data_IF_157688180768
#
_entry.id   IF_157688180768
#
_cell.length_a   1.000
_cell.length_b   1.000
_cell.length_c   1.000
_cell.angle_alpha   90.00
_cell.angle_beta   90.00
_cell.angle_gamma   90.00
#
_symmetry.space_group_name_H-M   'P 1'
#
loop_
_entity.id
_entity.type
_entity.pdbx_description
1 polymer ?
#
# COMPACT_ATOMS: atom_id res chain seq x y z
N UNK A 1 21.50 -8.35 -13.26
CA UNK A 1 20.15 -8.57 -12.54
C UNK A 1 18.80 -7.83 -13.33
N UNK A 2 18.39 -8.44 -14.13
CA UNK A 2 17.09 -7.38 -14.85
C UNK A 2 15.30 -8.64 -14.41
N UNK A 3 15.09 -7.92 -13.47
CA UNK A 3 13.94 -8.05 -12.26
C UNK A 3 13.16 -7.65 -13.18
N UNK A 4 12.15 -8.92 -14.53
CA UNK A 4 11.17 -8.49 -15.49
C UNK A 4 11.09 -9.49 -16.78
N UNK A 5 10.29 -9.67 -17.07
CA UNK A 5 9.98 -10.24 -18.53
C UNK A 5 10.06 -9.90 -19.43
N UNK A 6 11.08 -9.91 -20.63
CA UNK A 6 11.55 -9.01 -21.44
C UNK A 6 10.08 -9.35 -23.12
N UNK A 7 9.23 -10.47 -22.67
CA UNK A 7 8.17 -10.55 -23.52
C UNK A 7 7.14 -9.62 -23.57
N UNK A 8 6.76 -8.34 -24.20
CA UNK A 8 5.70 -7.53 -23.61
C UNK A 8 3.98 -8.61 -23.24
N UNK A 9 3.98 -9.17 -24.08
CA UNK A 9 2.66 -10.23 -23.86
C UNK A 9 2.94 -10.63 -22.37
N UNK A 10 3.57 -10.88 -21.61
CA UNK A 10 4.13 -11.54 -20.05
C UNK A 10 3.79 -10.36 -19.58
N UNK A 11 4.63 -9.09 -19.85
CA UNK A 11 4.37 -7.84 -18.60
C UNK A 11 2.96 -7.89 -19.08
N UNK A 12 2.22 -7.34 -20.13
CA UNK A 12 0.53 -6.84 -19.89
C UNK A 12 -0.37 -8.58 -19.35
N UNK A 13 0.68 -9.63 -19.39
CA UNK A 13 -0.31 -10.75 -18.51
C UNK A 13 0.22 -10.87 -17.21
N UNK A 14 1.26 -10.20 -16.89
CA UNK A 14 1.55 -9.68 -15.16
C UNK A 14 0.82 -8.61 -14.54
N UNK A 15 0.50 -7.62 -15.95
CA UNK A 15 0.03 -6.94 -15.41
C UNK A 15 -1.53 -7.18 -15.18
N UNK A 16 -2.20 -7.88 -16.27
CA UNK A 16 -3.79 -8.51 -15.89
C UNK A 16 -3.75 -9.50 -14.31
N UNK A 17 -3.07 -9.74 -13.76
CA UNK A 17 -2.78 -10.61 -12.70
C UNK A 17 -2.40 -11.98 -12.69
N UNK A 18 -2.51 -12.53 -14.02
CA UNK A 18 -2.03 -13.58 -14.45
C UNK A 18 -0.99 -14.81 -13.87
N UNK A 19 -0.26 -13.91 -13.67
CA UNK A 19 0.94 -14.52 -12.59
C UNK A 19 0.84 -13.82 -11.69
N UNK A 20 1.49 -15.00 -10.33
CA UNK A 20 2.05 -14.39 -9.18
C UNK A 20 3.02 -13.58 -9.14
N UNK A 21 3.30 -12.33 -9.19
CA UNK A 21 4.15 -11.44 -8.95
C UNK A 21 4.32 -10.31 -8.31
N UNK A 22 5.52 -10.40 -7.21
CA UNK A 22 5.68 -9.49 -6.08
C UNK A 22 6.22 -10.15 -4.96
N UNK A 23 7.37 -10.89 -4.84
CA UNK A 23 7.83 -11.82 -3.99
C UNK A 23 8.43 -10.66 -2.52
N UNK A 24 7.76 -11.03 -1.34
CA UNK A 24 7.97 -10.68 -0.26
C UNK A 24 9.86 -11.25 0.26
N UNK A 25 10.44 -10.34 0.12
CA UNK A 25 12.01 -11.16 0.14
C UNK A 25 12.71 -9.87 1.61
N UNK A 26 13.09 -10.81 2.55
CA UNK A 26 13.50 -9.98 3.52
C UNK A 26 15.11 -10.30 3.33
N UNK A 27 16.10 -9.29 3.70
CA UNK A 27 17.48 -9.37 3.36
C UNK A 27 18.22 -8.68 4.70
N UNK A 28 18.89 -9.75 5.52
CA UNK A 28 19.83 -9.19 6.22
C UNK A 28 21.32 -9.07 5.69
N UNK A 29 22.36 -8.77 6.35
CA UNK A 29 23.73 -8.39 6.79
C UNK A 29 24.18 -10.00 6.40
N UNK A 30 23.86 -11.15 5.72
CA UNK A 30 24.18 -12.29 6.02
C UNK A 30 23.53 -13.03 4.70
N UNK A 31 22.40 -12.90 4.17
CA UNK A 31 21.55 -13.65 3.59
C UNK A 31 19.85 -12.79 3.08
N UNK A 32 19.94 -13.14 2.06
CA UNK A 32 18.27 -13.04 1.59
C UNK A 32 17.49 -14.23 1.39
N UNK A 33 16.19 -13.82 1.65
CA UNK A 33 14.89 -14.85 1.87
C UNK A 33 13.52 -14.52 1.20
N UNK A 34 13.30 -15.30 0.57
CA UNK A 34 11.89 -15.04 0.23
C UNK A 34 10.49 -15.78 1.22
N UNK A 35 9.97 -15.12 1.64
CA UNK A 35 9.02 -14.88 3.11
C UNK A 35 8.09 -14.90 2.53
N UNK A 36 7.52 -14.85 1.39
CA UNK A 36 6.20 -14.92 0.59
C UNK A 36 6.02 -14.33 -0.62
N UNK A 37 5.65 -15.20 -1.52
CA UNK A 37 5.47 -15.50 -2.85
C UNK A 37 4.14 -15.10 -3.68
N UNK A 38 3.07 -14.97 -2.89
CA UNK A 38 1.80 -15.20 -3.50
C UNK A 38 0.90 -14.05 -3.32
N UNK A 39 1.85 -13.01 -3.65
CA UNK A 39 1.16 -11.38 -3.47
C UNK A 39 1.32 -10.79 -4.95
N UNK A 40 -0.15 -10.65 -5.46
CA UNK A 40 0.17 -10.40 -6.85
C UNK A 40 0.09 -8.58 -7.11
N UNK A 41 1.43 -8.37 -7.24
CA UNK A 41 1.65 -6.90 -7.53
C UNK A 41 1.87 -6.33 -6.40
N UNK A 42 2.54 -7.02 -5.32
CA UNK A 42 2.99 -6.52 -4.02
C UNK A 42 3.48 -5.02 -4.24
N UNK A 43 3.01 -3.81 -3.60
CA UNK A 43 3.55 -2.67 -4.00
C UNK A 43 4.15 -2.09 -2.00
N UNK A 44 3.72 -1.11 -1.43
CA UNK A 44 3.81 -0.56 -0.39
C UNK A 44 4.24 -1.65 0.64
N UNK A 45 4.77 -1.52 1.78
CA UNK A 45 5.16 -2.35 3.13
C UNK A 45 5.50 -1.89 4.07
N UNK A 46 5.32 -1.91 5.36
CA UNK A 46 5.31 -1.19 6.17
C UNK A 46 5.09 -2.42 7.87
N UNK A 47 6.01 -2.03 8.75
CA UNK A 47 5.82 -2.24 9.87
C UNK A 47 4.71 -1.78 10.71
N UNK A 48 3.97 -2.27 11.69
CA UNK A 48 3.24 -2.15 12.63
C UNK A 48 4.18 -0.93 13.78
N UNK A 49 3.51 -0.42 14.69
CA UNK A 49 4.55 0.56 15.63
C UNK A 49 5.04 -0.37 16.57
N UNK A 50 4.57 -1.44 16.98
CA UNK A 50 4.88 -2.65 18.12
C UNK A 50 5.58 -3.68 17.33
N UNK A 51 5.79 -3.40 15.90
CA UNK A 51 6.51 -4.30 14.99
C UNK A 51 5.85 -5.83 15.42
N UNK A 52 4.77 -5.98 15.41
CA UNK A 52 4.22 -7.53 15.95
C UNK A 52 3.28 -8.03 14.38
N UNK A 53 3.08 -6.83 13.62
CA UNK A 53 2.15 -7.08 12.29
C UNK A 53 3.27 -6.48 11.63
N UNK A 54 3.34 -7.21 9.76
CA UNK A 54 3.63 -6.38 8.91
C UNK A 54 2.70 -6.52 7.72
N UNK A 55 2.47 -5.13 7.52
CA UNK A 55 1.47 -5.05 6.16
C UNK A 55 1.92 -4.90 4.83
N UNK A 56 1.73 -5.15 3.85
CA UNK A 56 2.08 -5.46 2.37
C UNK A 56 0.90 -5.56 1.84
N UNK A 57 0.74 -4.24 0.86
CA UNK A 57 -0.05 -4.10 -0.13
C UNK A 57 -0.10 -4.99 -0.90
N UNK A 58 -1.44 -5.26 -1.53
CA UNK A 58 -1.77 -6.17 -2.58
C UNK A 58 -3.01 -5.82 -3.52
N UNK A 59 -2.25 -5.08 -4.31
CA UNK A 59 -3.09 -4.27 -5.28
C UNK A 59 -4.14 -5.45 -6.01
N UNK A 60 -3.39 -6.68 -6.30
CA UNK A 60 -4.26 -7.66 -6.97
C UNK A 60 -5.75 -8.23 -6.11
N UNK A 61 -5.62 -7.88 -5.17
CA UNK A 61 -6.86 -8.26 -4.23
C UNK A 61 -7.64 -7.30 -3.24
N UNK A 62 -7.16 -6.10 -4.11
CA UNK A 62 -7.83 -4.41 -3.51
C UNK A 62 -7.67 -4.49 -2.16
N UNK A 63 -6.25 -5.10 -1.30
CA UNK A 63 -6.50 -5.53 -0.43
C UNK A 63 -5.10 -5.06 0.57
N UNK A 64 -4.40 -5.61 1.93
CA UNK A 64 -3.39 -5.69 2.64
C UNK A 64 -3.39 -6.73 3.11
N UNK A 65 -2.18 -7.52 2.79
CA UNK A 65 -1.59 -8.52 3.05
C UNK A 65 -1.40 -8.62 4.54
N UNK A 66 -1.08 -9.31 5.59
CA UNK A 66 -1.54 -8.88 6.69
C UNK A 66 -0.38 -10.20 7.51
N UNK A 67 0.57 -10.24 7.66
CA UNK A 67 1.59 -11.00 8.70
C UNK A 67 1.84 -10.64 9.96
N UNK A 68 1.96 -11.35 10.82
CA UNK A 68 2.67 -12.20 11.99
C UNK A 68 3.63 -11.72 12.24
N UNK A 69 4.27 -11.57 13.18
CA UNK A 69 6.43 -11.04 13.22
C UNK A 69 6.02 -11.86 14.44
N UNK A 70 6.83 -13.01 14.51
CA UNK A 70 7.10 -13.90 15.34
C UNK A 70 8.71 -13.23 16.03
N UNK A 71 9.75 -13.00 14.99
CA UNK A 71 11.01 -13.18 15.43
C UNK A 71 11.88 -12.53 13.34
N UNK A 72 11.95 -11.14 13.60
CA UNK A 72 12.41 -10.67 12.54
C UNK A 72 13.87 -10.90 12.18
N UNK A 73 14.59 -11.21 13.09
CA UNK A 73 16.53 -11.40 12.86
C UNK A 73 16.31 -13.06 12.07
N UNK A 74 15.25 -13.64 12.76
CA UNK A 74 14.99 -14.86 11.80
C UNK A 74 14.17 -15.11 10.86
N UNK A 75 13.42 -14.36 10.32
CA UNK A 75 12.31 -14.48 9.35
C UNK A 75 11.53 -15.12 9.45
N UNK A 76 10.96 -14.97 10.79
CA UNK A 76 9.77 -15.75 11.24
C UNK A 76 8.65 -14.92 10.93
N UNK A 77 7.64 -14.96 9.38
CA UNK A 77 6.84 -13.93 9.04
C UNK A 77 5.68 -15.22 9.11
N UNK A 78 4.39 -15.05 9.31
CA UNK A 78 3.19 -15.76 9.19
C UNK A 78 2.05 -15.23 8.68
N UNK A 79 1.57 -15.18 7.30
CA UNK A 79 0.60 -14.67 7.04
C UNK A 79 -0.45 -14.88 7.55
N UNK A 80 -1.33 -14.32 8.31
CA UNK A 80 -2.78 -14.60 9.03
C UNK A 80 -3.97 -14.25 8.27
N UNK A 81 -3.66 -12.84 7.62
CA UNK A 81 -4.97 -12.31 6.95
C UNK A 81 -4.67 -11.44 5.61
N UNK A 82 -6.11 -11.48 4.41
CA UNK A 82 -6.12 -10.17 3.34
C UNK A 82 -7.03 -9.36 3.86
N UNK A 83 -6.39 -8.11 4.24
CA UNK A 83 -7.56 -7.27 4.45
C UNK A 83 -8.12 -6.49 3.22
N UNK A 84 -9.39 -6.24 3.08
CA UNK A 84 -10.13 -6.02 1.90
C UNK A 84 -10.07 -4.42 2.13
N UNK A 85 -9.75 -3.79 1.68
CA UNK A 85 -9.83 -2.27 1.71
C UNK A 85 -10.57 -1.57 0.18
N UNK A 86 -10.99 -2.23 -0.91
CA UNK A 86 -11.87 -1.88 -1.78
C UNK A 86 -11.03 -1.12 -2.54
N UNK A 87 -9.41 -1.40 -2.77
CA UNK A 87 -8.95 0.09 -3.59
C UNK A 87 -7.74 -0.85 -3.98
N UNK A 88 -6.82 -0.18 -4.43
CA UNK A 88 -5.11 -0.13 -4.96
C UNK A 88 -4.28 0.65 -4.50
N UNK A 89 -4.52 -0.13 -3.04
CA UNK A 89 -3.32 1.06 -2.06
C UNK A 89 -1.64 0.81 -2.69
N UNK A 90 -1.34 2.14 -2.57
CA UNK A 90 0.27 2.13 -3.16
C UNK A 90 1.09 1.64 -1.85
N UNK A 91 1.70 3.03 -1.60
CA UNK A 91 2.34 2.49 -0.28
C UNK A 91 1.77 2.83 1.05
N UNK A 92 2.19 2.32 2.15
CA UNK A 92 1.57 2.23 3.35
C UNK A 92 2.31 3.03 4.13
N UNK A 93 2.03 3.39 5.40
CA UNK A 93 2.87 4.04 6.39
C UNK A 93 1.82 4.24 7.51
N UNK A 94 2.87 4.16 8.71
CA UNK A 94 2.03 4.04 10.11
C UNK A 94 2.16 5.53 10.75
N UNK A 95 1.49 5.97 11.24
CA UNK A 95 1.70 6.91 12.13
C UNK A 95 2.39 7.31 13.46
N UNK A 96 3.14 8.01 13.83
CA UNK A 96 4.54 7.35 14.76
C UNK A 96 3.84 7.48 15.83
N UNK A 97 2.62 8.39 16.19
CA UNK A 97 2.35 8.99 18.16
C UNK A 97 1.47 7.83 17.64
N UNK A 98 0.05 7.30 16.91
CA UNK A 98 -1.07 6.79 17.26
C UNK A 98 -0.73 5.15 16.89
N UNK A 99 0.22 4.69 16.16
CA UNK A 99 0.33 3.26 15.36
C UNK A 99 -0.60 3.33 14.52
N UNK A 100 -1.32 4.03 14.16
CA UNK A 100 -2.25 3.70 12.95
C UNK A 100 -1.78 3.72 11.87
N UNK A 101 -2.40 2.97 11.17
CA UNK A 101 -1.88 2.44 9.05
C UNK A 101 -2.39 3.37 8.60
N UNK A 102 -1.98 4.12 7.07
CA UNK A 102 -2.35 5.06 6.69
C UNK A 102 -1.97 4.43 5.04
N UNK A 103 -2.99 4.45 3.80
CA UNK A 103 -2.77 3.94 2.64
C UNK A 103 -3.55 4.91 1.76
N UNK A 104 -2.27 5.35 0.79
CA UNK A 104 -2.63 6.03 -0.36
C UNK A 104 -2.87 5.18 -1.19
N UNK A 105 -4.23 5.38 -1.90
CA UNK A 105 -4.97 4.00 -2.61
C UNK A 105 -5.26 4.84 -3.87
N UNK A 106 -5.52 4.30 -5.05
CA UNK A 106 -6.37 4.30 -6.94
C UNK A 106 -7.34 3.93 -6.48
N UNK A 107 -8.64 4.93 -7.03
CA UNK A 107 -9.95 4.12 -6.67
C UNK A 107 -10.23 3.62 -8.30
N UNK A 108 -9.83 3.99 -8.95
CA UNK A 108 -10.45 3.49 -10.55
C UNK A 108 -9.03 2.83 -11.36
N UNK A 109 -8.94 1.63 -11.84
CA UNK A 109 -8.03 1.06 -12.76
C UNK A 109 -7.93 1.89 -14.01
N UNK A 110 -9.28 2.37 -13.94
CA UNK A 110 -9.19 2.61 -15.75
C UNK A 110 -8.42 4.35 -15.80
N UNK A 111 -9.14 4.81 -14.81
CA UNK A 111 -8.11 6.67 -14.42
C UNK A 111 -6.82 6.04 -13.89
N UNK A 112 -6.16 5.15 -13.58
CA UNK A 112 -4.80 4.83 -13.53
C UNK A 112 -4.21 4.67 -15.09
N UNK A 113 -4.84 3.84 -15.69
CA UNK A 113 -4.15 3.14 -17.36
C UNK A 113 -4.21 4.61 -18.28
N UNK A 114 -5.75 5.14 -18.19
CA UNK A 114 -5.62 6.76 -18.85
C UNK A 114 -4.56 7.36 -18.54
N UNK A 115 -3.87 7.81 -17.27
CA UNK A 115 -3.24 8.36 -16.41
C UNK A 115 -1.96 7.97 -17.32
N UNK A 116 -1.56 6.73 -17.20
CA UNK A 116 -0.02 6.50 -17.41
C UNK A 116 0.33 6.14 -18.79
N UNK A 117 -0.82 6.20 -19.84
CA UNK A 117 -0.88 5.77 -21.24
C UNK A 117 -1.06 7.12 -21.74
N UNK A 118 -1.24 8.55 -21.19
CA UNK A 118 -1.38 9.70 -21.67
C UNK A 118 0.09 10.27 -21.95
N UNK A 119 0.34 10.54 -22.98
CA UNK A 119 1.41 10.83 -23.15
C UNK A 119 2.20 12.20 -22.87
N UNK A 120 0.96 12.87 -23.03
CA UNK A 120 1.68 14.75 -21.79
C UNK A 120 1.20 14.35 -20.52
N UNK A 121 1.22 13.37 -19.95
CA UNK A 121 1.10 13.27 -18.28
C UNK A 121 0.07 14.06 -17.72
N UNK A 122 0.13 15.38 -17.97
CA UNK A 122 -0.54 16.51 -17.56
C UNK A 122 -1.72 17.27 -17.92
N UNK A 123 -2.12 17.04 -19.35
CA UNK A 123 -3.12 17.80 -20.07
C UNK A 123 -4.24 17.02 -20.06
N UNK A 124 -5.10 17.59 -18.55
CA UNK A 124 -6.20 16.87 -18.86
C UNK A 124 -6.62 15.75 -18.13
N UNK A 125 -5.74 14.64 -18.05
CA UNK A 125 -5.93 13.48 -17.34
C UNK A 125 -6.03 13.70 -15.58
N UNK A 126 -7.02 13.56 -15.02
CA UNK A 126 -6.92 13.65 -13.77
C UNK A 126 -6.88 12.08 -13.35
N UNK A 127 -6.24 10.96 -11.90
CA UNK A 127 -6.33 10.16 -11.27
C UNK A 127 -6.86 10.27 -9.85
N UNK A 128 -8.13 10.01 -9.52
CA UNK A 128 -8.82 10.23 -8.50
C UNK A 128 -7.96 9.20 -7.29
N UNK A 129 -7.92 9.60 -6.11
CA UNK A 129 -7.22 8.77 -4.90
C UNK A 129 -8.24 8.70 -3.53
N UNK A 130 -7.84 7.73 -2.27
CA UNK A 130 -8.35 8.25 -1.24
C UNK A 130 -7.17 7.90 -0.32
N UNK A 131 -7.14 8.40 0.99
CA UNK A 131 -6.44 8.11 1.80
C UNK A 131 -7.22 7.51 3.16
N UNK A 132 -6.81 5.99 3.08
CA UNK A 132 -7.89 5.70 3.91
C UNK A 132 -6.86 5.21 5.54
N UNK A 133 -7.75 5.18 6.84
CA UNK A 133 -6.72 4.96 7.81
C UNK A 133 -7.25 3.69 8.24
N UNK A 134 -6.48 2.44 8.98
CA UNK A 134 -6.57 1.66 9.42
C UNK A 134 -6.20 1.22 10.96
N UNK A 135 -7.01 0.99 11.61
CA UNK A 135 -6.81 0.71 13.04
C UNK A 135 -6.70 -0.71 13.33
N UNK A 136 -5.68 -1.10 13.71
CA UNK A 136 -5.57 -2.66 13.98
C UNK A 136 -5.52 -2.80 15.62
N UNK A 137 -6.49 -3.45 16.31
CA UNK A 137 -6.60 -3.53 17.85
C UNK A 137 -6.18 -5.07 17.64
N UNK A 138 -5.62 -5.38 18.84
CA UNK A 138 -5.62 -6.62 19.65
C UNK A 138 -7.24 -7.19 20.43
N UNK A 139 -7.75 -8.18 19.55
CA UNK A 139 -8.76 -8.80 20.42
C UNK A 139 -9.12 -10.17 20.41
N UNK A 140 -8.46 -11.00 21.15
CA UNK A 140 -8.52 -12.06 21.32
C UNK A 140 -9.89 -13.29 20.78
N UNK A 141 -11.09 -12.43 20.85
CA UNK A 141 -12.12 -12.77 20.35
C UNK A 141 -12.38 -13.08 18.57
N UNK A 142 -11.38 -12.70 17.76
CA UNK A 142 -11.19 -12.66 16.23
C UNK A 142 -10.46 -13.71 16.11
N UNK A 143 -10.49 -14.51 15.06
CA UNK A 143 -9.76 -15.98 14.39
C UNK A 143 -8.88 -15.61 14.44
N UNK A 144 -7.94 -14.48 14.13
CA UNK A 144 -6.34 -13.73 13.64
C UNK A 144 -6.05 -12.87 14.89
N UNK A 145 -6.38 -12.93 15.81
CA UNK A 145 -6.76 -12.26 16.97
C UNK A 145 -5.98 -10.78 17.11
N UNK A 146 -7.05 -9.81 16.39
CA UNK A 146 -6.72 -8.67 15.76
C UNK A 146 -7.89 -8.04 15.13
N UNK A 147 -8.87 -7.49 15.48
CA UNK A 147 -9.82 -6.23 14.78
C UNK A 147 -8.89 -4.61 14.10
N UNK A 148 -9.80 -5.28 12.53
CA UNK A 148 -8.88 -4.18 11.75
C UNK A 148 -9.96 -3.04 11.79
N UNK A 149 -10.56 -1.42 12.01
CA UNK A 149 -11.20 -0.80 11.87
C UNK A 149 -11.02 0.51 10.22
N UNK A 150 -11.65 0.20 9.61
CA UNK A 150 -11.06 0.91 8.56
C UNK A 150 -11.87 2.26 8.18
N UNK A 151 -11.23 3.47 7.91
CA UNK A 151 -11.86 4.90 7.67
C UNK A 151 -11.08 5.34 6.68
N UNK A 152 -11.97 6.08 5.74
CA UNK A 152 -11.92 6.89 4.59
C UNK A 152 -11.65 8.66 4.86
N UNK A 153 -10.30 8.58 5.36
CA UNK A 153 -10.03 10.48 5.94
C UNK A 153 -9.76 11.14 4.45
N UNK A 154 -9.41 10.92 3.38
CA UNK A 154 -9.39 11.89 2.11
C UNK A 154 -9.95 10.55 0.88
N UNK A 155 -11.06 11.48 0.22
CA UNK A 155 -11.53 11.00 -1.07
C UNK A 155 -11.22 12.42 -1.79
N UNK A 156 -10.49 12.39 -3.32
CA UNK A 156 -10.29 13.48 -4.07
C UNK A 156 -10.15 13.04 -5.43
N UNK A 157 -10.76 14.13 -6.53
CA UNK A 157 -11.18 13.75 -7.90
C UNK A 157 -9.52 13.71 -8.49
N UNK A 158 -8.40 14.00 -8.03
CA UNK A 158 -7.15 14.29 -9.07
C UNK A 158 -7.08 15.35 -9.26
N UNK A 159 -8.28 16.64 -8.94
CA UNK A 159 -7.38 18.07 -9.68
C UNK A 159 -6.60 18.56 -8.63
N UNK A 160 -6.82 18.32 -7.26
CA UNK A 160 -5.59 19.30 -6.75
C UNK A 160 -4.06 18.22 -6.68
N UNK A 161 -4.44 16.98 -6.82
CA UNK A 161 -3.28 16.07 -6.97
C UNK A 161 -3.70 15.00 -7.35
N UNK A 162 -2.92 14.22 -8.80
CA UNK A 162 -2.99 13.27 -9.20
C UNK A 162 -2.36 12.07 -9.33
N UNK A 163 -2.63 10.82 -8.75
CA UNK A 163 -1.69 9.78 -8.65
C UNK A 163 -1.15 9.77 -7.58
N UNK A 164 -1.59 10.08 -6.27
CA UNK A 164 -1.54 10.08 -5.44
C UNK A 164 -1.08 8.50 -4.85
N UNK A 165 0.46 8.26 -4.40
CA UNK A 165 1.30 7.07 -3.76
C UNK A 165 1.44 7.41 -2.30
N UNK A 166 1.40 8.24 -1.42
CA UNK A 166 1.50 8.52 -0.25
C UNK A 166 1.42 9.02 0.58
N UNK A 167 0.86 9.11 1.67
CA UNK A 167 0.18 9.35 2.77
C UNK A 167 0.38 9.71 3.88
N UNK A 168 1.48 10.46 4.81
CA UNK A 168 2.39 10.31 5.61
C UNK A 168 1.62 10.94 6.86
N UNK A 169 1.04 10.46 7.90
CA UNK A 169 0.05 11.28 8.96
C UNK A 169 1.45 11.58 9.93
N UNK A 170 0.94 12.67 10.28
CA UNK A 170 1.68 13.25 11.69
C UNK A 170 0.17 14.14 12.54
N UNK A 171 0.05 13.11 13.24
CA UNK A 171 -0.94 13.28 14.46
C UNK A 171 -0.58 14.55 15.81
N UNK A 172 0.79 14.38 16.16
CA UNK A 172 1.30 15.15 16.64
C UNK A 172 1.23 16.98 16.64
N UNK A 173 1.46 17.41 14.91
CA UNK A 173 1.60 18.39 14.46
C UNK A 173 0.55 18.24 13.50
N UNK A 174 -1.08 17.91 14.17
CA UNK A 174 -2.40 17.75 12.86
C UNK A 174 -1.87 17.93 10.95
N UNK A 175 -0.84 17.07 10.74
CA UNK A 175 -0.89 16.90 9.78
C UNK A 175 -0.66 15.59 8.89
N UNK A 176 -1.41 15.75 7.63
CA UNK A 176 -1.20 15.00 6.51
C UNK A 176 -0.53 15.22 5.41
N UNK A 177 1.02 14.45 5.06
CA UNK A 177 1.11 15.14 3.31
C UNK A 177 1.28 13.78 2.66
N UNK A 178 0.65 14.08 1.37
CA UNK A 178 0.36 13.28 -0.02
C UNK A 178 1.11 13.43 -0.86
N UNK A 179 1.83 12.37 -1.31
CA UNK A 179 2.82 12.51 -2.38
C UNK A 179 2.11 11.73 -3.73
N UNK A 180 2.74 12.18 -4.73
CA UNK A 180 2.44 11.77 -6.12
C UNK A 180 3.68 11.01 -6.90
N UNK A 181 3.99 10.04 -7.69
CA UNK A 181 4.74 9.43 -8.19
C UNK A 181 5.26 10.17 -9.64
N UNK A 182 3.79 11.59 -10.32
CA UNK A 182 4.07 11.58 -11.81
C UNK A 182 3.78 13.00 -11.38
N UNK A 183 2.65 13.77 -10.30
CA UNK A 183 2.77 14.84 -10.25
C UNK A 183 3.62 15.92 -9.62
N UNK A 184 3.71 17.65 -9.71
CA UNK A 184 4.94 17.96 -9.17
C UNK A 184 4.52 18.76 -7.58
N UNK A 185 3.56 18.25 -7.11
CA UNK A 185 3.04 18.87 -5.76
C UNK A 185 3.59 18.06 -4.81
N UNK A 186 2.85 18.27 -3.73
CA UNK A 186 2.76 17.63 -2.42
C UNK A 186 1.43 18.52 -1.52
N UNK A 187 0.31 17.76 -1.63
CA UNK A 187 -0.77 18.30 -0.58
C UNK A 187 -0.59 17.73 1.08
N UNK A 188 -0.68 19.22 1.46
CA UNK A 188 -0.85 19.55 2.67
C UNK A 188 -1.94 19.96 3.36
N UNK A 189 -2.40 18.21 3.86
CA UNK A 189 -3.75 18.36 4.92
C UNK A 189 -3.56 19.40 6.11
N UNK A 190 -4.83 19.22 6.79
CA UNK A 190 -5.38 18.61 8.25
C UNK A 190 -5.73 17.92 8.35
N UNK A 191 -5.53 16.53 9.65
CA UNK A 191 -6.03 15.69 10.40
C UNK A 191 -7.69 16.02 10.90
N UNK A 192 -8.27 16.10 10.25
CA UNK A 192 -9.77 16.28 11.20
C UNK A 192 -9.55 14.82 11.91
N UNK A 193 -9.95 14.95 13.48
CA UNK A 193 -10.24 13.71 14.34
C UNK A 193 -11.72 13.00 14.28
#
# INVERSE_FOLDING_TARGET
NYAGYKNPWLIRAQSFGFFSGGPLTHFNHNSSKVIYNKINKSNGITLSKDRKLLFVSHIGALGIEVFRVSDEDRYKFTRIHTLPIQSMSDNLNIDPDTGDLYAAAFVSLTEVENYMNNPKRSEGTKCSFKVLRIRAKEDKSEDIGYRFDISTVLEHNGDALSMATVAAPSSSNNKLLIGSILDNGILSCKLNY
#
